data_IF_813032392781
#
_entry.id   IF_813032392781
#
_cell.length_a   1.000
_cell.length_b   1.000
_cell.length_c   1.000
_cell.angle_alpha   90.00
_cell.angle_beta   90.00
_cell.angle_gamma   90.00
#
_symmetry.space_group_name_H-M   'P 1'
#
loop_
_entity.id
_entity.type
_entity.pdbx_description
1 polymer ?
#
# COMPACT_ATOMS: atom_id res chain seq x y z
N UNK A 1 63.45 35.92 -85.62
CA UNK A 1 64.01 34.43 -85.30
C UNK A 1 64.02 33.52 -83.78
N UNK A 2 64.24 34.35 -83.46
CA UNK A 2 64.92 33.90 -81.57
C UNK A 2 64.03 34.36 -80.39
N UNK A 3 63.36 35.01 -80.64
CA UNK A 3 62.12 35.34 -79.58
C UNK A 3 60.74 34.08 -80.08
N UNK A 4 60.94 33.46 -81.40
CA UNK A 4 59.68 32.64 -81.00
C UNK A 4 60.35 31.45 -80.18
N UNK A 5 61.62 30.88 -80.66
CA UNK A 5 62.12 29.74 -79.98
C UNK A 5 62.26 29.62 -78.36
N UNK A 6 62.56 30.83 -78.30
CA UNK A 6 62.40 31.23 -76.47
C UNK A 6 60.52 30.69 -76.58
N UNK A 7 59.64 31.60 -77.05
CA UNK A 7 58.23 31.18 -77.32
C UNK A 7 57.95 29.90 -76.89
N UNK A 8 58.25 29.07 -77.95
CA UNK A 8 58.06 27.50 -78.04
C UNK A 8 58.99 26.43 -77.14
N UNK A 9 60.02 27.47 -76.59
CA UNK A 9 60.55 26.02 -75.28
C UNK A 9 59.75 26.34 -74.20
N UNK A 10 58.89 27.70 -74.15
CA UNK A 10 58.08 27.71 -72.48
C UNK A 10 56.95 27.04 -73.42
N UNK A 11 56.23 27.22 -74.26
CA UNK A 11 55.41 26.44 -74.68
C UNK A 11 55.29 24.65 -74.01
N UNK A 12 56.42 24.47 -74.80
CA UNK A 12 56.75 23.01 -74.70
C UNK A 12 56.76 22.24 -73.31
N UNK A 13 57.27 23.54 -72.51
CA UNK A 13 57.71 23.37 -70.75
C UNK A 13 56.51 23.44 -70.11
N UNK A 14 55.59 23.99 -70.54
CA UNK A 14 54.28 24.52 -69.92
C UNK A 14 53.52 23.12 -70.30
N UNK A 15 53.67 22.40 -71.78
CA UNK A 15 52.72 21.11 -71.91
C UNK A 15 53.27 19.85 -71.18
N UNK A 16 54.67 20.07 -70.92
CA UNK A 16 54.94 19.04 -70.69
C UNK A 16 55.04 18.28 -68.90
N UNK A 17 54.86 19.71 -68.35
CA UNK A 17 54.19 20.04 -67.09
C UNK A 17 52.79 19.42 -66.62
N UNK A 18 52.50 20.05 -67.42
CA UNK A 18 50.55 19.58 -67.94
C UNK A 18 49.99 18.30 -67.71
N UNK A 19 50.75 17.78 -68.76
CA UNK A 19 51.16 16.11 -69.19
C UNK A 19 51.67 15.42 -67.84
N UNK A 20 52.41 15.81 -67.43
CA UNK A 20 52.57 14.93 -66.21
C UNK A 20 51.90 15.19 -64.82
N UNK A 21 51.43 16.51 -64.45
CA UNK A 21 50.18 16.67 -64.00
C UNK A 21 49.10 15.87 -63.84
N UNK A 22 48.55 16.13 -65.19
CA UNK A 22 47.63 14.99 -65.57
C UNK A 22 47.82 14.04 -65.73
N UNK A 23 48.96 13.01 -65.91
CA UNK A 23 48.71 11.53 -66.01
C UNK A 23 49.06 10.94 -63.92
N UNK A 24 49.95 12.24 -63.54
CA UNK A 24 49.52 12.10 -62.20
C UNK A 24 48.16 11.88 -61.20
N UNK A 25 47.34 12.94 -61.75
CA UNK A 25 46.30 13.31 -61.32
C UNK A 25 45.34 11.85 -62.01
N UNK A 26 45.24 11.63 -63.14
CA UNK A 26 44.62 10.17 -63.75
C UNK A 26 45.25 8.70 -62.43
N UNK A 27 46.40 8.75 -62.02
CA UNK A 27 46.31 7.96 -61.17
C UNK A 27 46.06 7.80 -59.55
N UNK A 28 46.04 9.07 -59.04
CA UNK A 28 45.79 9.55 -57.52
C UNK A 28 44.55 8.96 -57.45
N UNK A 29 43.08 9.40 -58.31
CA UNK A 29 41.87 8.90 -58.81
C UNK A 29 41.69 7.57 -58.46
N UNK A 30 42.73 6.63 -58.69
CA UNK A 30 42.18 5.24 -58.28
C UNK A 30 42.20 4.69 -57.23
N UNK A 31 43.62 5.40 -56.32
CA UNK A 31 43.76 5.41 -55.02
C UNK A 31 43.15 5.74 -53.92
N UNK A 32 42.89 7.43 -53.95
CA UNK A 32 41.83 7.96 -53.45
C UNK A 32 40.25 7.12 -53.13
N UNK A 33 39.84 6.24 -54.23
CA UNK A 33 38.63 5.71 -54.23
C UNK A 33 39.03 4.41 -53.71
N UNK A 34 39.94 3.77 -53.57
CA UNK A 34 40.42 2.60 -52.25
C UNK A 34 40.49 3.18 -51.08
N UNK A 35 41.45 3.80 -51.23
CA UNK A 35 41.34 5.04 -49.88
C UNK A 35 39.35 4.94 -49.31
N UNK A 36 39.05 5.43 -49.76
CA UNK A 36 37.55 6.00 -49.55
C UNK A 36 36.85 4.57 -49.21
N UNK A 37 37.20 3.57 -50.02
CA UNK A 37 36.29 1.97 -49.98
C UNK A 37 36.67 1.07 -48.72
N UNK A 38 37.93 1.91 -48.26
CA UNK A 38 38.77 0.99 -47.62
C UNK A 38 38.40 1.94 -45.96
N UNK A 39 37.75 3.34 -46.01
CA UNK A 39 37.83 3.73 -44.86
C UNK A 39 35.96 3.32 -44.86
N UNK A 40 35.04 3.07 -45.78
CA UNK A 40 33.91 2.47 -45.60
C UNK A 40 33.99 1.37 -45.03
N UNK A 41 34.79 0.44 -45.33
CA UNK A 41 34.60 -0.79 -44.66
C UNK A 41 35.12 -0.85 -43.47
N UNK A 42 35.92 -0.38 -43.10
CA UNK A 42 36.46 0.22 -41.39
C UNK A 42 35.34 0.46 -40.52
N UNK A 43 34.61 1.38 -40.99
CA UNK A 43 33.24 2.21 -40.33
C UNK A 43 32.21 1.28 -40.49
N UNK A 44 31.85 0.09 -41.13
CA UNK A 44 30.90 -0.34 -41.08
C UNK A 44 31.34 -1.72 -40.14
N UNK A 45 32.38 -2.12 -39.86
CA UNK A 45 33.29 -3.26 -38.77
C UNK A 45 33.14 -2.64 -37.40
N UNK A 46 32.91 -1.16 -37.33
CA UNK A 46 33.37 -0.39 -36.16
C UNK A 46 31.92 -0.34 -35.89
N UNK A 47 30.68 -0.13 -36.71
CA UNK A 47 29.58 -0.07 -36.60
C UNK A 47 29.04 -1.05 -36.01
N UNK A 48 29.31 -2.22 -36.76
CA UNK A 48 29.19 -3.33 -36.23
C UNK A 48 29.12 -3.84 -34.50
N UNK A 49 30.79 -3.32 -34.18
CA UNK A 49 31.27 -3.63 -32.55
C UNK A 49 30.62 -2.80 -32.20
N UNK A 50 30.02 -1.21 -32.51
CA UNK A 50 29.55 -0.68 -31.54
C UNK A 50 28.14 -1.05 -31.28
N UNK A 51 27.45 -1.59 -32.18
CA UNK A 51 26.25 -2.04 -32.47
C UNK A 51 26.02 -3.27 -31.18
N UNK A 52 26.95 -4.53 -31.65
CA UNK A 52 27.35 -5.50 -30.70
C UNK A 52 27.47 -5.23 -29.09
N UNK A 53 28.16 -4.05 -29.04
CA UNK A 53 28.34 -3.26 -27.54
C UNK A 53 27.39 -3.06 -26.83
N UNK A 54 26.53 -2.08 -27.86
CA UNK A 54 25.76 -1.23 -27.31
C UNK A 54 24.54 -2.34 -27.21
N UNK A 55 23.85 -3.64 -27.78
CA UNK A 55 23.07 -4.61 -27.69
C UNK A 55 23.21 -5.48 -26.26
N UNK A 56 24.77 -5.62 -26.00
CA UNK A 56 24.81 -6.25 -24.99
C UNK A 56 24.65 -5.48 -23.60
N UNK A 57 25.23 -4.05 -23.93
CA UNK A 57 24.81 -3.25 -22.36
C UNK A 57 23.53 -3.29 -22.23
N UNK A 58 22.27 -3.34 -23.55
CA UNK A 58 20.80 -3.18 -23.17
C UNK A 58 20.32 -4.30 -22.77
N UNK A 59 20.63 -5.46 -23.19
CA UNK A 59 20.51 -6.83 -22.84
C UNK A 59 20.62 -6.90 -21.43
N UNK A 60 21.70 -6.27 -20.86
CA UNK A 60 22.23 -6.52 -19.70
C UNK A 60 21.58 -5.67 -18.58
N UNK A 61 21.18 -4.44 -19.22
CA UNK A 61 20.18 -3.79 -18.56
C UNK A 61 18.89 -4.26 -18.36
N UNK A 62 18.15 -4.62 -19.51
CA UNK A 62 17.07 -4.55 -19.56
C UNK A 62 17.08 -6.18 -18.57
N UNK A 63 17.69 -7.30 -18.66
CA UNK A 63 17.76 -8.28 -17.52
C UNK A 63 18.14 -7.59 -15.87
N UNK A 64 18.91 -6.85 -15.87
CA UNK A 64 18.32 -6.10 -14.30
C UNK A 64 17.38 -5.68 -13.60
N UNK A 65 16.97 -4.51 -15.07
CA UNK A 65 15.29 -4.23 -14.86
C UNK A 65 14.00 -5.87 -14.59
N UNK A 66 14.24 -6.63 -15.28
CA UNK A 66 13.25 -7.52 -15.32
C UNK A 66 13.78 -8.65 -13.86
N UNK A 67 14.30 -8.49 -13.25
CA UNK A 67 14.92 -9.10 -12.18
C UNK A 67 14.40 -8.06 -10.99
N UNK A 68 14.43 -6.99 -10.92
CA UNK A 68 13.82 -6.03 -10.00
C UNK A 68 12.52 -6.02 -10.19
N UNK A 69 11.66 -6.31 -11.42
CA UNK A 69 10.34 -6.26 -11.32
C UNK A 69 9.97 -7.26 -10.63
N UNK A 70 10.74 -8.83 -11.35
CA UNK A 70 10.48 -10.12 -10.95
C UNK A 70 10.58 -10.30 -9.38
N UNK A 71 11.21 -9.38 -8.80
CA UNK A 71 11.52 -9.15 -6.99
C UNK A 71 10.57 -8.29 -6.77
N UNK A 72 9.92 -6.78 -7.20
CA UNK A 72 8.63 -6.24 -6.67
C UNK A 72 6.99 -6.94 -6.65
N UNK A 73 7.37 -8.39 -7.60
CA UNK A 73 6.27 -8.37 -7.81
C UNK A 73 5.75 -10.16 -7.07
N UNK A 74 7.11 -10.56 -6.69
CA UNK A 74 6.89 -11.13 -5.66
C UNK A 74 6.88 -10.76 -4.08
N UNK A 75 7.39 -9.57 -4.18
CA UNK A 75 7.08 -8.62 -2.61
C UNK A 75 5.66 -8.07 -2.89
N UNK A 76 5.19 -7.76 -3.74
CA UNK A 76 3.19 -7.65 -4.23
C UNK A 76 2.67 -8.79 -3.58
N UNK A 77 3.08 -9.75 -4.01
CA UNK A 77 1.97 -10.85 -3.82
C UNK A 77 2.11 -11.68 -2.33
N UNK A 78 3.51 -11.18 -1.76
CA UNK A 78 3.64 -11.62 -0.61
C UNK A 78 2.55 -10.50 0.43
N UNK A 79 2.79 -9.28 0.39
CA UNK A 79 1.94 -8.80 0.75
C UNK A 79 0.09 -8.69 0.64
N UNK A 80 0.07 -9.25 -0.49
CA UNK A 80 -1.38 -9.91 -1.20
C UNK A 80 -1.68 -10.53 -0.06
N UNK A 81 -0.69 -11.67 0.15
CA UNK A 81 -1.19 -12.92 0.87
C UNK A 81 -1.65 -12.45 2.31
N UNK A 82 -0.33 -11.50 2.91
CA UNK A 82 -0.50 -11.13 4.08
C UNK A 82 -1.59 -10.26 4.85
N UNK A 83 -2.36 -9.57 3.42
CA UNK A 83 -3.53 -8.94 3.60
C UNK A 83 -4.95 -9.55 3.71
N UNK A 84 -5.11 -10.68 2.50
CA UNK A 84 -6.43 -11.95 2.79
C UNK A 84 -6.17 -12.72 3.82
N UNK A 85 -5.08 -13.42 4.42
CA UNK A 85 -5.12 -13.73 5.90
C UNK A 85 -5.72 -12.86 7.08
N UNK A 86 -5.51 -11.69 6.73
CA UNK A 86 -6.02 -10.83 7.89
C UNK A 86 -7.23 -10.43 7.53
N UNK A 87 -7.80 -10.55 6.16
CA UNK A 87 -9.25 -10.04 5.71
C UNK A 87 -10.17 -11.34 6.78
N UNK A 88 -9.70 -12.22 6.17
CA UNK A 88 -9.78 -13.88 6.54
C UNK A 88 -10.39 -13.84 8.03
N UNK A 89 -9.44 -13.39 9.10
CA UNK A 89 -9.57 -13.55 10.63
C UNK A 89 -10.27 -12.47 10.60
N UNK A 90 -10.64 -11.53 10.21
CA UNK A 90 -11.20 -10.17 10.71
C UNK A 90 -12.99 -10.54 10.17
N UNK A 91 -12.84 -11.43 9.28
CA UNK A 91 -14.09 -12.30 8.39
C UNK A 91 -14.32 -13.20 9.62
N UNK A 92 -13.74 -14.20 10.23
CA UNK A 92 -14.01 -15.23 11.30
C UNK A 92 -14.44 -14.60 12.40
N UNK A 93 -13.57 -13.47 13.06
CA UNK A 93 -14.18 -12.53 13.98
C UNK A 93 -15.47 -11.96 14.46
N UNK A 94 -15.73 -11.23 12.87
CA UNK A 94 -17.08 -10.53 13.00
C UNK A 94 -18.19 -12.28 12.83
N UNK A 95 -17.53 -13.37 12.56
CA UNK A 95 -18.90 -14.03 12.09
C UNK A 95 -19.15 -14.90 13.93
N UNK A 96 -17.65 -14.58 14.53
CA UNK A 96 -18.31 -14.77 16.00
C UNK A 96 -18.72 -13.97 16.99
N UNK A 97 -18.36 -12.46 16.85
CA UNK A 97 -19.48 -11.64 17.44
C UNK A 97 -21.21 -11.91 16.84
N UNK A 98 -21.31 -11.99 15.70
CA UNK A 98 -22.52 -12.21 15.42
C UNK A 98 -23.30 -12.93 16.00
N UNK A 99 -22.83 -14.01 16.31
CA UNK A 99 -22.81 -16.04 16.57
C UNK A 99 -22.93 -15.17 17.91
N UNK A 100 -22.41 -14.42 18.49
CA UNK A 100 -22.41 -14.21 20.29
C UNK A 100 -23.64 -13.40 20.45
N UNK A 101 -23.51 -12.49 19.42
CA UNK A 101 -24.98 -12.03 19.54
C UNK A 101 -26.44 -11.88 19.43
N UNK A 102 -26.10 -13.25 18.58
CA UNK A 102 -27.44 -13.87 18.67
C UNK A 102 -27.84 -14.86 19.97
N UNK A 103 -26.88 -15.44 19.73
CA UNK A 103 -26.86 -16.40 21.61
C UNK A 103 -27.45 -15.31 22.45
N UNK A 104 -27.01 -13.91 22.46
CA UNK A 104 -26.86 -13.06 23.95
C UNK A 104 -28.78 -12.65 23.83
N UNK A 105 -29.32 -12.36 21.71
CA UNK A 105 -30.44 -12.12 22.09
C UNK A 105 -31.47 -13.26 21.81
N UNK A 106 -31.10 -14.60 21.86
CA UNK A 106 -32.08 -15.58 21.92
C UNK A 106 -32.37 -16.05 23.16
N UNK A 107 -30.86 -15.50 24.51
CA UNK A 107 -30.96 -16.16 25.89
C UNK A 107 -31.61 -14.50 26.31
N UNK A 108 -31.83 -13.35 25.85
CA UNK A 108 -32.31 -12.32 25.68
C UNK A 108 -34.28 -12.63 26.09
N UNK A 109 -34.18 -13.18 24.54
CA UNK A 109 -35.67 -13.58 24.83
C UNK A 109 -36.48 -14.97 25.43
N UNK A 110 -35.55 -15.56 25.49
CA UNK A 110 -36.00 -16.84 26.84
C UNK A 110 -36.15 -15.93 27.98
N UNK A 111 -35.43 -15.19 28.99
CA UNK A 111 -35.24 -14.93 30.00
C UNK A 111 -36.89 -13.67 29.93
N UNK A 112 -37.02 -13.02 28.69
CA UNK A 112 -37.78 -12.42 28.47
C UNK A 112 -39.25 -13.34 28.76
N UNK A 113 -39.02 -14.41 28.11
CA UNK A 113 -40.63 -15.67 28.15
C UNK A 113 -41.40 -15.46 29.50
N UNK A 114 -39.27 -16.32 29.97
CA UNK A 114 -39.94 -17.06 31.67
C UNK A 114 -40.28 -15.17 32.08
N UNK A 115 -40.18 -14.30 32.48
CA UNK A 115 -40.41 -13.10 33.38
C UNK A 115 -41.79 -12.65 32.60
N UNK A 116 -42.33 -13.25 31.41
CA UNK A 116 -43.81 -12.97 30.67
C UNK A 116 -44.54 -14.21 31.78
N UNK A 117 -44.14 -15.39 31.41
CA UNK A 117 -44.55 -16.25 32.17
C UNK A 117 -44.94 -16.25 33.78
N UNK A 118 -43.61 -15.88 34.41
CA UNK A 118 -43.93 -15.58 35.75
C UNK A 118 -45.22 -14.28 36.42
N UNK A 119 -44.75 -13.18 35.32
CA UNK A 119 -45.86 -11.95 35.45
C UNK A 119 -47.33 -12.74 35.24
N UNK A 120 -47.85 -13.10 34.58
CA UNK A 120 -48.44 -14.29 34.70
C UNK A 120 -49.16 -14.46 35.97
N UNK A 121 -48.46 -15.67 35.93
CA UNK A 121 -48.50 -16.37 37.14
C UNK A 121 -48.81 -15.66 38.03
N UNK A 122 -48.26 -14.75 38.83
CA UNK A 122 -48.00 -13.93 39.72
C UNK A 122 -49.45 -13.11 39.67
N UNK A 123 -49.99 -12.44 38.47
CA UNK A 123 -50.89 -11.89 37.97
C UNK A 123 -52.43 -12.29 37.99
N UNK A 124 -52.48 -13.86 37.96
CA UNK A 124 -53.53 -14.58 38.06
C UNK A 124 -53.10 -15.38 39.66
N UNK A 125 -52.06 -15.53 40.91
CA UNK A 125 -52.23 -15.18 41.97
C UNK A 125 -52.61 -14.46 42.83
N UNK A 126 -52.41 -13.15 42.15
CA UNK A 126 -52.77 -11.41 42.84
C UNK A 126 -54.54 -11.18 42.39
N UNK A 127 -54.54 -11.45 41.32
CA UNK A 127 -55.77 -11.31 40.58
C UNK A 127 -57.17 -12.86 42.36
N UNK A 128 -56.47 -13.90 42.00
CA UNK A 128 -57.03 -14.72 43.27
C UNK A 128 -57.16 -14.47 44.35
N UNK A 129 -55.97 -13.76 44.94
CA UNK A 129 -55.96 -13.21 46.65
C UNK A 129 -57.01 -11.82 46.31
N UNK A 130 -56.96 -11.27 45.29
CA UNK A 130 -57.92 -9.81 45.26
C UNK A 130 -59.16 -10.51 45.62
N UNK A 131 -59.53 -11.52 44.93
CA UNK A 131 -61.36 -11.77 44.83
C UNK A 131 -61.10 -12.90 46.44
N UNK A 132 -60.16 -13.07 46.87
CA UNK A 132 -60.20 -13.68 48.25
C UNK A 132 -60.37 -12.78 49.13
N UNK A 133 -59.83 -11.83 49.06
CA UNK A 133 -59.10 -10.34 49.72
C UNK A 133 -60.49 -9.50 49.73
N UNK A 134 -60.91 -9.12 48.25
CA UNK A 134 -62.70 -8.97 48.43
C UNK A 134 -64.27 -9.54 49.00
N UNK A 135 -63.65 -11.01 49.13
CA UNK A 135 -64.32 -11.96 49.96
C UNK A 135 -64.25 -11.70 51.29
N UNK A 136 -63.06 -11.43 51.40
CA UNK A 136 -62.59 -11.00 53.11
C UNK A 136 -62.09 -9.90 53.46
N UNK A 137 -63.79 -9.18 53.43
CA UNK A 137 -63.50 -6.99 53.65
C UNK A 137 -62.33 -6.44 53.92
N UNK A 138 -61.84 -5.74 53.07
CA UNK A 138 -60.20 -5.35 53.56
C UNK A 138 -60.14 -4.62 54.76
N UNK A 139 -58.96 -5.01 55.06
CA UNK A 139 -57.67 -4.94 56.30
C UNK A 139 -56.59 -4.31 55.79
N UNK A 140 -56.57 -3.34 55.89
CA UNK A 140 -55.31 -2.57 55.11
C UNK A 140 -54.12 -3.39 55.76
N UNK A 141 -53.09 -3.22 54.06
CA UNK A 141 -51.62 -3.72 54.90
C UNK A 141 -51.08 -2.01 55.39
N UNK A 142 -50.44 -2.43 56.36
CA UNK A 142 -49.28 -1.57 57.22
C UNK A 142 -48.24 -0.78 55.99
N UNK A 143 -47.65 0.32 56.47
CA UNK A 143 -46.93 0.98 55.45
C UNK A 143 -46.02 0.63 54.99
N UNK A 144 -45.49 0.77 53.93
CA UNK A 144 -43.93 0.01 53.41
C UNK A 144 -43.08 0.97 54.21
N UNK A 145 -42.26 0.57 54.98
CA UNK A 145 -40.85 1.70 55.91
C UNK A 145 -40.31 1.78 54.33
N UNK A 146 -40.42 3.54 54.25
CA UNK A 146 -39.06 4.57 52.80
C UNK A 146 -37.85 4.37 53.77
N UNK A 147 -37.30 3.53 53.02
CA UNK A 147 -35.43 3.44 53.49
C UNK A 147 -35.58 4.84 53.33
N UNK A 148 -34.90 5.69 53.91
CA UNK A 148 -34.45 6.89 54.57
C UNK A 148 -33.45 7.49 53.08
N UNK A 149 -33.85 8.34 52.89
CA UNK A 149 -32.41 8.55 51.35
C UNK A 149 -31.18 8.55 52.06
N UNK A 150 -30.77 9.32 53.77
CA UNK A 150 -29.93 8.93 54.03
C UNK A 150 -29.44 7.47 54.45
N UNK A 151 -30.00 6.86 54.35
CA UNK A 151 -29.65 5.30 54.47
C UNK A 151 -28.55 5.04 53.51
N UNK A 152 -29.33 5.42 52.45
CA UNK A 152 -28.54 5.21 50.72
C UNK A 152 -27.37 6.32 50.78
N UNK A 153 -27.40 7.27 51.27
CA UNK A 153 -25.91 8.03 51.57
C UNK A 153 -24.92 7.73 52.14
N UNK A 154 -25.34 7.14 53.46
CA UNK A 154 -23.94 6.00 54.25
C UNK A 154 -23.83 5.24 53.22
N UNK A 155 -24.48 4.29 52.95
CA UNK A 155 -23.85 2.83 51.69
C UNK A 155 -23.08 3.79 50.87
N UNK A 156 -23.17 4.67 50.45
CA UNK A 156 -22.55 5.03 49.04
C UNK A 156 -21.07 6.00 49.70
N UNK A 157 -21.13 6.64 50.35
CA UNK A 157 -20.25 7.25 51.33
C UNK A 157 -19.17 5.88 51.98
N UNK A 158 -19.82 4.72 52.50
CA UNK A 158 -19.08 4.05 52.46
C UNK A 158 -18.42 3.03 51.47
N UNK A 159 -18.52 3.44 50.46
CA UNK A 159 -18.10 2.49 48.97
C UNK A 159 -17.05 3.08 48.51
N UNK A 160 -17.46 4.80 48.90
CA UNK A 160 -16.85 5.81 48.16
C UNK A 160 -15.29 5.52 49.24
N UNK A 161 -15.10 5.95 50.33
CA UNK A 161 -14.00 5.52 51.68
C UNK A 161 -12.99 4.14 51.22
N UNK A 162 -14.42 3.08 50.83
CA UNK A 162 -13.82 1.73 50.71
C UNK A 162 -12.58 1.72 49.56
N UNK A 163 -13.03 2.62 48.18
CA UNK A 163 -12.43 2.27 47.07
C UNK A 163 -10.89 3.23 47.10
N UNK A 164 -11.39 4.87 47.78
CA UNK A 164 -10.25 5.53 48.21
C UNK A 164 -9.07 4.72 49.28
N UNK A 165 -9.21 4.27 50.24
CA UNK A 165 -8.63 3.11 50.69
C UNK A 165 -8.00 2.12 49.74
N UNK A 166 -8.31 1.42 48.99
CA UNK A 166 -7.73 0.94 47.90
C UNK A 166 -6.96 1.63 46.77
N UNK A 167 -7.17 2.59 47.23
CA UNK A 167 -6.55 3.84 45.72
C UNK A 167 -4.61 4.08 46.71
N UNK A 168 -5.07 4.13 48.25
CA UNK A 168 -4.12 4.59 49.05
C UNK A 168 -2.84 3.36 49.04
N UNK A 169 -3.81 2.48 49.19
CA UNK A 169 -2.88 1.12 49.51
C UNK A 169 -2.56 0.56 48.46
N UNK A 170 -2.74 0.65 46.83
CA UNK A 170 -2.55 -0.05 45.86
C UNK A 170 -1.88 0.87 44.28
N UNK A 171 -0.79 1.57 44.39
CA UNK A 171 0.10 1.64 43.52
C UNK A 171 0.80 0.80 43.12
N UNK A 172 -0.12 -0.31 42.41
CA UNK A 172 0.77 -0.91 41.31
C UNK A 172 -0.31 -1.47 40.03
N UNK A 173 -0.67 -1.20 39.21
CA UNK A 173 -0.87 -1.81 38.10
C UNK A 173 -2.43 -2.38 37.71
N UNK A 174 -2.91 -2.08 36.45
CA UNK A 174 -4.02 -2.33 35.72
C UNK A 174 -4.03 -4.17 35.75
N UNK A 175 -5.55 -4.14 36.33
CA UNK A 175 -5.57 -6.07 36.56
C UNK A 175 -5.14 -7.07 35.47
N UNK A 176 -3.73 -7.57 35.38
CA UNK A 176 -3.07 -8.38 34.38
C UNK A 176 -4.74 -9.72 34.69
N UNK A 177 -5.59 -10.17 33.79
CA UNK A 177 -5.88 -11.25 33.85
C UNK A 177 -4.61 -12.73 33.73
N UNK A 178 -3.84 -12.77 34.86
CA UNK A 178 -3.21 -14.23 34.34
C UNK A 178 -3.88 -15.68 34.09
N UNK A 179 -3.90 -15.36 32.37
CA UNK A 179 -5.00 -16.83 32.21
C UNK A 179 -3.65 -17.89 32.72
N UNK A 180 -3.77 -18.98 33.82
CA UNK A 180 -3.62 -19.93 33.49
C UNK A 180 -2.75 -20.46 32.62
N UNK A 181 -1.66 -21.32 32.41
CA UNK A 181 -0.57 -22.02 31.95
C UNK A 181 -1.67 -23.16 31.14
N UNK A 182 -2.38 -23.84 32.05
CA UNK A 182 -3.33 -24.99 32.00
C UNK A 182 -4.42 -24.49 30.23
N UNK A 183 -4.85 -23.16 30.78
CA UNK A 183 -5.77 -22.76 29.35
C UNK A 183 -5.52 -22.53 28.10
N UNK A 184 -3.61 -21.77 28.17
CA UNK A 184 -2.89 -22.00 26.80
C UNK A 184 -2.66 -23.19 26.05
N UNK A 185 -2.24 -24.36 26.91
CA UNK A 185 -1.98 -25.62 26.66
C UNK A 185 -3.23 -26.35 26.53
N UNK A 186 -4.21 -26.12 26.24
CA UNK A 186 -5.91 -26.85 26.15
C UNK A 186 -5.97 -26.09 24.74
N UNK A 187 -5.54 -24.65 24.35
CA UNK A 187 -5.86 -24.15 23.03
C UNK A 187 -5.21 -24.27 22.10
N UNK A 188 -3.94 -24.86 22.71
CA UNK A 188 -2.94 -24.97 21.63
C UNK A 188 -2.92 -26.49 21.10
N UNK A 189 -3.87 -27.53 22.07
CA UNK A 189 -4.13 -28.96 21.31
C UNK A 189 -5.52 -28.63 20.91
N UNK A 190 -5.81 -28.22 20.78
CA UNK A 190 -7.40 -28.38 19.79
C UNK A 190 -7.10 -27.81 18.26
N UNK A 191 -5.99 -26.57 18.53
CA UNK A 191 -5.66 -26.36 16.95
C UNK A 191 -5.47 -27.09 16.36
N UNK A 192 -4.35 -28.19 16.16
CA UNK A 192 -3.63 -29.05 16.09
C UNK A 192 -4.35 -30.14 15.05
N UNK A 193 -6.07 -30.22 15.23
CA UNK A 193 -6.85 -31.25 14.98
C UNK A 193 -7.43 -30.97 13.61
N UNK A 194 -7.15 -29.52 12.93
CA UNK A 194 -7.74 -28.92 11.84
C UNK A 194 -6.83 -28.93 10.60
N UNK A 195 -6.35 -29.73 10.30
CA UNK A 195 -5.79 -29.77 8.58
C UNK A 195 -6.67 -30.46 7.71
N UNK A 196 -7.33 -29.71 6.93
CA UNK A 196 -7.04 -30.02 5.50
C UNK A 196 -6.53 -29.08 4.26
N UNK A 197 -5.80 -28.93 3.31
CA UNK A 197 -5.37 -29.38 2.06
C UNK A 197 -6.09 -28.44 0.86
N UNK A 198 -4.74 -28.65 -0.01
CA UNK A 198 -4.76 -28.06 -1.07
C UNK A 198 -6.04 -28.22 -2.20
N UNK A 199 -6.27 -27.25 -2.74
CA UNK A 199 -6.70 -26.76 -4.48
C UNK A 199 -6.79 -25.62 -4.74
N UNK A 200 -5.55 -24.57 -5.71
CA UNK A 200 -5.88 -24.90 -6.60
C UNK A 200 -7.03 -24.13 -7.48
N UNK A 201 -6.68 -22.72 -8.00
CA UNK A 201 -7.96 -22.44 -9.29
C UNK A 201 -9.44 -21.41 -9.37
N UNK A 202 -8.53 -20.32 -9.72
CA UNK A 202 -9.95 -19.72 -11.05
C UNK A 202 -9.90 -17.97 -10.34
N UNK A 203 -8.90 -16.99 -11.28
CA UNK A 203 -9.54 -15.99 -12.07
C UNK A 203 -9.85 -14.55 -11.57
N UNK A 204 -8.75 -13.83 -11.61
CA UNK A 204 -9.30 -12.07 -11.59
C UNK A 204 -10.59 -11.63 -12.89
N UNK A 205 -10.56 -10.25 -12.23
CA UNK A 205 -10.01 -8.94 -12.99
C UNK A 205 -9.17 -8.39 -12.23
N UNK A 206 -8.20 -7.58 -12.45
CA UNK A 206 -7.55 -6.72 -13.07
C UNK A 206 -8.79 -5.41 -13.61
N UNK A 207 -7.88 -4.40 -12.93
CA UNK A 207 -8.28 -2.70 -13.34
C UNK A 207 -7.15 -2.27 -13.99
N UNK A 208 -6.73 -2.28 -15.29
CA UNK A 208 -6.22 -1.47 -15.99
C UNK A 208 -6.13 -0.20 -16.19
N UNK A 209 -5.65 0.92 -15.48
CA UNK A 209 -5.47 2.53 -15.75
C UNK A 209 -4.08 2.66 -16.18
N UNK A 210 -3.73 3.43 -17.67
CA UNK A 210 -3.36 4.08 -17.72
C UNK A 210 -1.66 4.83 -17.36
N UNK A 211 -0.49 4.34 -17.66
CA UNK A 211 0.71 4.53 -17.46
C UNK A 211 1.53 6.03 -18.27
N UNK A 212 0.33 6.34 -18.94
CA UNK A 212 0.54 7.63 -19.79
C UNK A 212 0.11 8.46 -18.98
N UNK A 213 -1.23 8.93 -18.22
CA UNK A 213 -1.23 10.36 -17.15
C UNK A 213 -0.73 10.18 -15.83
N UNK A 214 0.12 9.91 -15.87
CA UNK A 214 0.71 9.30 -15.09
C UNK A 214 2.21 10.63 -14.87
N UNK A 215 2.87 11.14 -16.08
CA UNK A 215 3.79 11.76 -16.50
C UNK A 215 3.38 13.27 -16.42
N UNK A 216 2.10 13.19 -17.26
CA UNK A 216 1.71 14.73 -17.48
C UNK A 216 0.91 15.41 -15.91
N UNK A 217 0.31 13.96 -15.35
CA UNK A 217 -0.16 14.57 -13.72
C UNK A 217 1.30 14.65 -12.89
N UNK A 218 2.31 14.25 -13.08
CA UNK A 218 3.49 14.55 -12.23
C UNK A 218 3.61 15.84 -12.30
N UNK A 219 4.04 16.41 -13.98
CA UNK A 219 4.52 17.55 -14.77
C UNK A 219 3.16 18.39 -13.93
N UNK A 220 2.30 18.51 -13.92
CA UNK A 220 1.29 19.40 -13.15
C UNK A 220 1.66 19.42 -11.37
N UNK A 221 1.50 18.71 -10.90
CA UNK A 221 1.75 18.43 -9.33
C UNK A 221 2.98 19.16 -9.06
N UNK A 222 4.25 19.07 -10.04
CA UNK A 222 5.78 19.84 -10.00
C UNK A 222 4.98 21.56 -9.73
N UNK A 223 4.67 21.96 -11.13
CA UNK A 223 4.31 23.07 -11.53
C UNK A 223 3.39 23.85 -10.37
N UNK A 224 2.12 23.18 -9.28
CA UNK A 224 2.23 23.55 -8.32
C UNK A 224 2.74 23.81 -7.21
N UNK A 225 4.00 22.54 -6.86
CA UNK A 225 4.89 23.23 -5.49
C UNK A 225 5.28 23.95 -6.15
N UNK A 226 5.97 24.27 -7.30
CA UNK A 226 6.51 25.21 -7.46
C UNK A 226 5.88 26.80 -7.93
N UNK A 227 4.63 26.97 -7.49
CA UNK A 227 4.11 27.90 -7.67
C UNK A 227 3.46 28.01 -6.44
N UNK A 228 4.46 27.44 -4.70
CA UNK A 228 3.94 27.73 -3.74
C UNK A 228 2.73 27.08 -2.66
N UNK A 229 2.11 26.34 -3.34
CA UNK A 229 0.83 25.81 -3.30
C UNK A 229 0.94 24.60 -2.06
N UNK A 230 0.19 24.40 -0.82
CA UNK A 230 0.40 23.49 0.12
C UNK A 230 0.08 21.66 -0.42
N UNK A 231 0.93 21.04 -0.17
CA UNK A 231 0.85 19.50 -0.63
C UNK A 231 -0.78 18.91 -0.34
N UNK A 232 -1.33 19.62 0.86
CA UNK A 232 -2.44 19.24 1.03
C UNK A 232 -4.08 19.69 0.07
N UNK A 233 -3.23 21.20 -0.93
CA UNK A 233 -4.51 21.70 -1.95
C UNK A 233 -4.01 20.65 -2.74
N UNK A 234 -2.30 20.40 -3.43
CA UNK A 234 -2.25 20.23 -4.41
C UNK A 234 -2.52 18.57 -4.66
N UNK A 235 -2.91 17.91 -3.21
CA UNK A 235 -3.44 16.37 -3.42
C UNK A 235 -4.61 16.56 -3.96
N UNK A 236 -5.40 17.52 -2.96
CA UNK A 236 -7.37 17.81 -3.41
C UNK A 236 -7.40 18.07 -5.08
N UNK A 237 -6.70 18.85 -5.48
CA UNK A 237 -6.59 19.11 -6.84
C UNK A 237 -6.31 18.14 -8.17
N UNK A 238 -5.23 17.42 -8.10
CA UNK A 238 -4.68 16.69 -8.75
C UNK A 238 -4.96 15.54 -8.34
N UNK A 239 -5.83 14.52 -7.64
CA UNK A 239 -6.36 13.33 -6.99
C UNK A 239 -4.95 12.74 -6.31
N UNK A 240 -3.74 13.22 -6.75
CA UNK A 240 -2.60 12.28 -5.99
C UNK A 240 -2.61 12.17 -4.55
N UNK A 241 -2.59 10.98 -3.51
CA UNK A 241 -2.39 11.03 -2.20
C UNK A 241 -1.30 11.88 -1.79
N UNK A 242 -1.65 12.31 -0.88
CA UNK A 242 -0.45 13.36 -0.30
C UNK A 242 0.68 13.08 0.43
N UNK A 243 0.82 11.35 0.75
CA UNK A 243 2.08 10.66 0.87
C UNK A 243 2.66 10.92 -0.58
N UNK A 244 2.03 10.55 -1.83
CA UNK A 244 3.17 10.84 -3.42
C UNK A 244 3.57 12.18 -3.25
N UNK A 245 3.11 13.26 -2.88
CA UNK A 245 3.32 14.44 -3.23
C UNK A 245 4.76 14.99 -2.45
N UNK A 246 4.21 14.42 -0.95
CA UNK A 246 5.60 15.05 -0.22
C UNK A 246 6.78 14.70 -0.49
N UNK A 247 6.61 13.27 -0.89
CA UNK A 247 7.92 12.55 -1.47
C UNK A 247 8.34 13.04 -2.99
N UNK A 248 7.13 13.63 -3.91
CA UNK A 248 7.89 14.36 -5.13
C UNK A 248 8.34 15.36 -4.70
N UNK A 249 7.89 16.03 -3.86
CA UNK A 249 8.78 17.54 -3.22
C UNK A 249 10.07 17.47 -2.55
N UNK A 250 10.43 15.85 -1.90
CA UNK A 250 11.52 15.88 -1.12
C UNK A 250 12.48 15.07 -2.29
N UNK A 251 11.90 14.98 -3.70
CA UNK A 251 13.10 14.59 -4.27
C UNK A 251 12.99 15.65 -5.06
N UNK A 252 12.37 16.40 -5.35
CA UNK A 252 12.46 17.81 -6.23
C UNK A 252 13.81 18.49 -5.03
N UNK A 253 13.43 19.06 -4.06
CA UNK A 253 14.37 19.70 -2.64
C UNK A 253 16.01 19.05 -2.89
N UNK A 254 15.61 17.82 -3.22
CA UNK A 254 17.05 16.83 -3.42
C UNK A 254 17.77 17.02 -4.39
N UNK A 255 17.04 17.20 -5.53
CA UNK A 255 17.46 17.37 -6.83
C UNK A 255 18.07 19.38 -7.04
N UNK A 256 17.83 19.94 -6.70
CA UNK A 256 17.73 21.61 -6.32
C UNK A 256 18.94 21.36 -5.75
N UNK A 257 19.68 20.70 -4.13
CA UNK A 257 20.39 20.27 -3.63
C UNK A 257 21.70 19.92 -4.10
N UNK A 258 21.46 19.06 -5.09
CA UNK A 258 22.40 17.92 -5.72
C UNK A 258 23.04 18.93 -7.42
N UNK A 259 22.45 19.82 -7.50
CA UNK A 259 22.70 20.30 -8.45
C UNK A 259 24.02 21.45 -8.23
N UNK A 260 23.85 21.69 -7.34
CA UNK A 260 24.83 22.63 -6.83
C UNK A 260 26.52 22.38 -6.20
N UNK A 261 26.70 21.00 -6.87
CA UNK A 261 28.28 20.15 -5.93
C UNK A 261 29.08 19.63 -7.29
#
# INVERSE_FOLDING_TARGET
>A
MMTYLMALLILVGAALVGLSKFLQRRKQLPYRQKEEQEDIERSTLQFKQELERSGSEIIGRLGEHVERLEALIREADRRADTLDHRLTELHTLSQSLDAQTEELRAAEQEARREQQFVSQLMGELRAAAAGAAAARGAALPAPVERVDADDFTSVLRHSIARDEERQLEGRTAPATYRASSEAIQQAAHLAQAVHPKEAEDTTAPQGEESVQDTSASAAHVRALLLAGWSPADVARETGVGRGAIELMQEMMRRQLVGSDG
#
